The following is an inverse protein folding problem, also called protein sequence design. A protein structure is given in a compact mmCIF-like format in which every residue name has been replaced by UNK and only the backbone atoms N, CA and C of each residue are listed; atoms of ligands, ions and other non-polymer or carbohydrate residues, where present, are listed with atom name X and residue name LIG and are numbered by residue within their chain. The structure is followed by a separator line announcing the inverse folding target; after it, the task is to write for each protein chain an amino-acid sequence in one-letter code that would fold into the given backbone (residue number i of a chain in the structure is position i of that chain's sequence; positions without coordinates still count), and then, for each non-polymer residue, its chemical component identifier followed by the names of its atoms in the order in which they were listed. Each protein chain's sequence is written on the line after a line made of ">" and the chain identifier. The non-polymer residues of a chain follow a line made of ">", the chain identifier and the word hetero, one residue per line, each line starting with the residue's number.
data_IF_367732675774
#
_entry.id   IF_367732675774
#
_cell.length_a   1.000
_cell.length_b   1.000
_cell.length_c   1.000
_cell.angle_alpha   90.00
_cell.angle_beta   90.00
_cell.angle_gamma   90.00
#
_symmetry.space_group_name_H-M   'P 1'
#
loop_
_entity.id
_entity.type
_entity.pdbx_description
1 polymer ?
#
# COMPACT_ATOMS: atom_id res chain seq x y z
N UNK A 1 22.15 25.09 -43.60
CA UNK A 1 22.11 24.06 -41.88
C UNK A 1 20.66 24.00 -41.58
N UNK A 2 20.93 22.00 -41.91
CA UNK A 2 19.39 21.94 -41.35
C UNK A 2 19.43 20.62 -39.99
N UNK A 3 18.50 21.22 -39.35
CA UNK A 3 18.84 20.34 -37.77
C UNK A 3 18.31 19.29 -37.70
N UNK A 4 18.96 18.45 -37.02
CA UNK A 4 18.90 16.93 -37.13
C UNK A 4 17.32 16.99 -35.87
N UNK A 5 16.01 16.35 -36.27
CA UNK A 5 15.22 16.28 -35.66
C UNK A 5 14.16 14.77 -35.32
N UNK A 6 15.63 13.77 -35.64
CA UNK A 6 15.11 12.40 -35.50
C UNK A 6 15.18 11.86 -34.49
N UNK A 7 15.73 12.17 -33.30
CA UNK A 7 15.94 11.56 -32.33
C UNK A 7 14.72 11.48 -30.81
N UNK A 8 13.95 13.11 -31.12
CA UNK A 8 12.68 13.02 -30.87
C UNK A 8 11.41 12.59 -30.98
N UNK A 9 11.29 11.90 -32.32
CA UNK A 9 10.58 11.23 -32.52
C UNK A 9 10.43 9.71 -32.28
N UNK A 10 11.50 9.30 -31.76
CA UNK A 10 11.47 7.70 -31.17
C UNK A 10 11.11 7.84 -29.91
N UNK A 11 11.27 8.37 -28.99
CA UNK A 11 11.13 8.71 -27.68
C UNK A 11 9.30 8.92 -27.58
N UNK A 12 8.96 9.73 -28.32
CA UNK A 12 7.93 10.02 -28.23
C UNK A 12 6.87 9.42 -28.87
N UNK A 13 6.84 8.10 -29.81
CA UNK A 13 6.34 7.12 -30.41
C UNK A 13 6.35 6.11 -29.51
N UNK A 14 7.53 6.15 -28.56
CA UNK A 14 7.33 4.85 -27.50
C UNK A 14 6.50 5.11 -26.40
N UNK A 15 6.59 6.55 -25.94
CA UNK A 15 5.38 7.33 -24.49
C UNK A 15 4.17 6.85 -25.16
N UNK A 16 3.83 6.89 -26.46
CA UNK A 16 2.15 7.04 -27.34
C UNK A 16 2.09 5.72 -27.36
N UNK A 17 2.90 4.82 -27.79
CA UNK A 17 2.88 3.06 -27.66
C UNK A 17 2.22 2.73 -26.02
N UNK A 18 2.91 3.12 -24.99
CA UNK A 18 3.03 2.66 -23.63
C UNK A 18 1.64 3.41 -23.47
N UNK A 19 1.34 4.72 -23.51
CA UNK A 19 -0.34 5.69 -23.56
C UNK A 19 -0.81 4.85 -23.90
N UNK A 20 -1.26 4.34 -25.16
CA UNK A 20 -2.36 3.58 -25.78
C UNK A 20 -2.77 2.44 -25.41
N UNK A 21 -1.51 1.36 -24.98
CA UNK A 21 -1.81 0.03 -24.22
C UNK A 21 -2.11 0.30 -22.70
N UNK A 22 -1.68 1.43 -22.37
CA UNK A 22 -2.52 1.35 -21.17
C UNK A 22 -3.79 2.29 -21.29
N UNK A 23 -4.56 2.64 -22.31
CA UNK A 23 -5.88 3.24 -22.23
C UNK A 23 -6.41 1.94 -22.86
N UNK A 24 -6.08 1.35 -23.54
CA UNK A 24 -6.74 -0.15 -24.44
C UNK A 24 -6.79 -1.26 -23.31
N UNK A 25 -5.89 -1.24 -22.18
CA UNK A 25 -6.28 -2.13 -20.62
C UNK A 25 -7.51 -1.19 -19.92
N UNK A 26 -7.64 -0.24 -19.68
CA UNK A 26 -8.83 -0.03 -19.39
C UNK A 26 -10.19 -0.18 -20.18
N UNK A 27 -10.08 0.16 -21.64
CA UNK A 27 -11.05 -0.34 -22.67
C UNK A 27 -11.55 -1.54 -22.73
N UNK A 28 -11.11 -2.43 -21.73
CA UNK A 28 -11.55 -4.10 -21.79
C UNK A 28 -12.20 -3.96 -20.64
N UNK A 29 -12.19 -3.34 -19.40
CA UNK A 29 -12.84 -3.47 -18.43
C UNK A 29 -13.98 -2.89 -18.66
N UNK A 30 -14.74 -1.95 -19.26
CA UNK A 30 -16.06 -1.80 -19.48
C UNK A 30 -16.97 -2.23 -20.53
N UNK A 31 -16.52 -3.79 -20.90
CA UNK A 31 -17.32 -4.42 -22.27
C UNK A 31 -17.71 -5.51 -21.41
N UNK A 32 -17.33 -5.99 -20.20
CA UNK A 32 -17.55 -7.16 -19.40
C UNK A 32 -18.47 -7.26 -18.40
N UNK A 33 -20.02 -6.28 -18.14
CA UNK A 33 -20.61 -5.89 -17.38
C UNK A 33 -21.85 -6.66 -17.87
N UNK A 34 -22.34 -7.74 -18.68
CA UNK A 34 -23.56 -8.20 -19.33
C UNK A 34 -23.37 -10.01 -19.30
N UNK A 35 -23.78 -10.53 -18.18
CA UNK A 35 -23.45 -12.00 -17.63
C UNK A 35 -23.00 -12.47 -16.63
N UNK A 36 -23.07 -12.36 -15.25
CA UNK A 36 -21.72 -12.64 -14.45
C UNK A 36 -22.01 -13.86 -13.71
N UNK A 37 -22.93 -14.91 -13.64
CA UNK A 37 -23.30 -15.87 -12.72
C UNK A 37 -22.98 -16.98 -12.88
N UNK A 38 -22.33 -17.52 -13.91
CA UNK A 38 -21.99 -18.73 -14.51
C UNK A 38 -20.29 -19.06 -15.04
N UNK A 39 -19.92 -17.86 -14.45
CA UNK A 39 -18.20 -17.96 -15.26
C UNK A 39 -17.17 -17.61 -14.00
N UNK A 40 -17.64 -17.37 -12.78
CA UNK A 40 -16.40 -16.24 -12.11
C UNK A 40 -14.82 -17.26 -11.72
N UNK A 41 -15.37 -19.03 -11.66
CA UNK A 41 -13.28 -19.34 -11.62
C UNK A 41 -12.90 -19.28 -13.24
N UNK A 42 -13.64 -18.89 -14.30
CA UNK A 42 -13.25 -19.57 -15.56
C UNK A 42 -12.53 -17.82 -15.98
N UNK A 43 -13.04 -16.90 -15.39
CA UNK A 43 -13.01 -15.65 -15.93
C UNK A 43 -11.57 -14.80 -14.96
N UNK A 44 -11.93 -15.80 -13.48
CA UNK A 44 -11.05 -15.77 -12.39
C UNK A 44 -9.05 -15.90 -12.74
N UNK A 45 -8.78 -17.42 -13.72
CA UNK A 45 -8.16 -17.66 -14.11
C UNK A 45 -7.51 -17.17 -15.74
N UNK A 46 -8.46 -16.70 -16.62
CA UNK A 46 -8.49 -16.20 -17.74
C UNK A 46 -7.71 -14.32 -17.28
N UNK A 47 -8.67 -13.60 -16.50
CA UNK A 47 -7.53 -12.45 -15.88
C UNK A 47 -6.31 -12.56 -15.47
N UNK A 48 -6.33 -13.58 -14.61
CA UNK A 48 -4.83 -13.99 -13.81
C UNK A 48 -3.94 -14.19 -14.86
N UNK A 49 -3.84 -15.13 -15.90
CA UNK A 49 -3.08 -15.66 -16.72
C UNK A 49 -2.91 -14.00 -17.97
N UNK A 50 -4.16 -12.91 -17.98
CA UNK A 50 -3.89 -12.06 -18.68
C UNK A 50 -2.72 -11.17 -18.30
N UNK A 51 -3.08 -10.79 -16.88
CA UNK A 51 -2.22 -9.96 -16.29
C UNK A 51 -1.10 -10.92 -15.81
N UNK A 52 -0.94 -11.76 -15.78
CA UNK A 52 0.47 -12.76 -16.13
C UNK A 52 1.10 -12.19 -17.88
N UNK A 53 0.30 -12.76 -18.67
CA UNK A 53 1.16 -12.30 -19.45
C UNK A 53 1.73 -11.04 -20.02
N UNK A 54 0.69 -9.67 -19.27
CA UNK A 54 0.67 -8.19 -19.31
C UNK A 54 2.04 -7.90 -18.56
N UNK A 55 2.56 -8.99 -17.86
CA UNK A 55 3.46 -8.87 -16.50
C UNK A 55 4.70 -9.35 -17.08
N UNK A 56 4.68 -10.59 -17.95
CA UNK A 56 6.03 -11.04 -18.90
C UNK A 56 5.77 -10.05 -19.65
N UNK A 57 5.77 -9.80 -20.62
CA UNK A 57 5.32 -8.54 -21.95
C UNK A 57 6.07 -7.44 -21.41
N UNK A 58 5.54 -6.47 -20.14
CA UNK A 58 6.26 -5.72 -19.40
C UNK A 58 7.66 -5.89 -18.70
N UNK A 59 7.86 -7.15 -18.71
CA UNK A 59 9.44 -7.63 -17.90
C UNK A 59 10.04 -7.82 -19.28
N UNK A 60 9.48 -8.10 -20.55
CA UNK A 60 10.18 -8.38 -21.15
C UNK A 60 11.11 -6.87 -22.54
N UNK A 61 10.14 -5.82 -22.40
CA UNK A 61 10.02 -4.44 -22.53
C UNK A 61 11.11 -4.10 -21.63
N UNK A 62 10.93 -4.39 -20.06
CA UNK A 62 12.16 -3.70 -19.50
C UNK A 62 13.47 -4.38 -19.71
N UNK A 63 13.30 -5.66 -20.00
CA UNK A 63 15.01 -6.15 -20.64
C UNK A 63 15.11 -5.86 -21.60
N UNK A 64 14.77 -5.29 -22.82
CA UNK A 64 15.34 -4.30 -23.88
C UNK A 64 15.40 -3.54 -23.26
N UNK A 65 14.59 -2.59 -22.84
CA UNK A 65 15.06 -1.39 -22.49
C UNK A 65 16.64 -1.34 -21.53
N UNK A 66 16.69 -1.84 -20.60
CA UNK A 66 18.25 -2.75 -19.84
C UNK A 66 19.09 -2.81 -20.50
N UNK A 67 18.98 -3.74 -21.64
CA UNK A 67 20.28 -3.93 -22.89
C UNK A 67 20.31 -2.91 -23.26
N UNK A 68 19.63 -1.72 -23.37
CA UNK A 68 19.87 -0.42 -24.25
C UNK A 68 20.32 0.73 -22.86
N UNK A 69 20.04 0.44 -21.86
CA UNK A 69 20.37 1.33 -20.84
C UNK A 69 21.35 0.71 -19.66
N UNK A 70 22.08 0.31 -19.78
CA UNK A 70 22.96 -1.09 -18.33
C UNK A 70 23.06 0.14 -17.40
N UNK A 71 23.40 1.51 -17.26
CA UNK A 71 23.75 2.19 -16.66
C UNK A 71 22.48 2.49 -15.26
N UNK A 72 20.88 2.52 -15.35
CA UNK A 72 19.98 2.90 -14.87
C UNK A 72 20.07 2.01 -13.66
N UNK A 73 19.43 2.03 -12.39
CA UNK A 73 19.42 1.99 -11.20
C UNK A 73 18.58 0.17 -11.33
N UNK A 74 17.55 0.50 -11.64
CA UNK A 74 16.84 -0.65 -12.20
C UNK A 74 17.51 -1.98 -12.85
N UNK A 75 18.44 -2.23 -13.82
CA UNK A 75 19.26 -3.07 -14.34
C UNK A 75 20.13 -3.20 -13.49
N UNK A 76 20.88 -2.28 -12.61
CA UNK A 76 21.99 -2.74 -11.67
C UNK A 76 21.54 -3.96 -10.18
N UNK A 77 20.48 -3.45 -9.86
CA UNK A 77 19.75 -3.78 -9.16
C UNK A 77 18.84 -5.51 -9.45
N UNK A 78 18.15 -5.63 -11.04
CA UNK A 78 17.78 -6.62 -11.11
C UNK A 78 18.86 -7.50 -11.53
N UNK A 79 20.20 -7.22 -12.07
CA UNK A 79 21.24 -7.99 -12.22
C UNK A 79 22.12 -8.24 -11.03
N UNK A 80 21.69 -7.93 -9.95
CA UNK A 80 22.39 -8.23 -8.39
C UNK A 80 23.64 -7.31 -8.66
N UNK A 81 24.02 -6.67 -9.32
CA UNK A 81 24.90 -5.59 -9.11
C UNK A 81 25.25 -4.77 -8.03
N UNK A 82 23.44 -4.12 -7.80
CA UNK A 82 22.98 -3.48 -6.49
C UNK A 82 22.77 -4.33 -5.55
N UNK A 83 22.74 -4.49 -4.51
CA UNK A 83 21.65 -6.14 -3.49
C UNK A 83 20.89 -5.24 -3.48
N UNK A 84 20.00 -5.87 -3.25
CA UNK A 84 18.51 -5.76 -1.66
C UNK A 84 19.03 -5.09 -0.43
N UNK A 85 18.56 -3.64 -0.15
CA UNK A 85 18.63 -3.55 1.06
C UNK A 85 19.55 -2.33 0.93
N UNK A 86 20.47 -2.03 0.12
CA UNK A 86 21.81 -1.20 -0.48
C UNK A 86 21.15 0.40 -0.23
N UNK A 87 21.78 0.66 0.66
CA UNK A 87 21.34 2.57 1.29
C UNK A 87 21.38 2.99 -0.41
N UNK A 88 20.29 3.89 -0.23
CA UNK A 88 20.93 5.20 -1.72
C UNK A 88 20.27 6.41 -1.27
N UNK A 89 20.96 7.66 -2.09
CA UNK A 89 20.92 8.78 -1.07
C UNK A 89 19.51 9.40 -2.24
N UNK A 90 18.24 9.33 -1.87
CA UNK A 90 17.13 9.96 -2.37
C UNK A 90 16.46 11.09 -1.31
N UNK A 91 16.22 12.11 -1.86
CA UNK A 91 15.65 13.40 -1.47
C UNK A 91 14.79 14.15 -1.52
N UNK A 92 13.75 13.58 -0.77
CA UNK A 92 12.22 13.92 -1.05
C UNK A 92 12.49 15.80 -1.25
N UNK A 93 11.72 16.46 -2.08
CA UNK A 93 11.12 17.58 -2.24
C UNK A 93 11.03 18.61 -0.74
N UNK A 94 11.12 19.66 -0.21
CA UNK A 94 11.14 20.45 0.66
C UNK A 94 9.36 20.54 1.06
N UNK A 95 9.34 20.29 1.84
CA UNK A 95 7.73 20.54 2.41
C UNK A 95 7.61 21.75 3.85
N UNK A 96 6.75 22.52 3.35
CA UNK A 96 6.29 23.69 4.44
C UNK A 96 5.64 23.53 4.91
N UNK A 97 4.82 24.36 6.03
CA UNK A 97 3.77 24.20 6.43
C UNK A 97 2.62 25.07 5.96
N UNK A 98 3.05 25.83 4.79
CA UNK A 98 2.65 26.64 4.25
C UNK A 98 2.16 26.17 2.41
N UNK A 99 2.58 24.80 2.57
CA UNK A 99 2.19 24.45 1.07
C UNK A 99 0.36 23.65 1.20
N UNK A 100 -0.07 24.23 0.25
CA UNK A 100 -1.40 23.61 0.19
C UNK A 100 -1.56 22.15 0.58
N UNK A 101 -1.31 21.63 -0.01
CA UNK A 101 -1.04 19.65 0.08
C UNK A 101 -0.76 19.44 1.61
N UNK A 102 0.14 20.01 2.30
CA UNK A 102 0.34 19.49 3.62
C UNK A 102 -0.51 20.34 4.42
N UNK A 103 -1.59 21.33 4.01
CA UNK A 103 -2.40 22.13 4.84
C UNK A 103 -3.75 21.11 4.36
N UNK A 104 -4.01 20.50 3.49
CA UNK A 104 -4.99 19.84 3.12
C UNK A 104 -4.92 18.20 3.86
N UNK A 105 -3.72 17.71 3.79
CA UNK A 105 -3.19 16.59 4.61
C UNK A 105 -4.01 16.27 6.36
N UNK A 106 -3.03 18.15 6.77
CA UNK A 106 -3.73 17.83 8.50
C UNK A 106 -5.16 18.03 8.45
N UNK A 107 -5.37 18.71 7.53
CA UNK A 107 -6.93 18.83 7.56
C UNK A 107 -7.87 17.89 7.41
N UNK A 108 -7.51 16.84 6.75
CA UNK A 108 -7.52 15.43 6.49
C UNK A 108 -7.60 14.38 7.26
N UNK A 109 -6.28 14.44 7.58
CA UNK A 109 -5.97 13.59 9.09
C UNK A 109 -7.31 14.03 10.45
N UNK A 110 -6.76 15.06 10.39
CA UNK A 110 -8.31 15.59 11.68
C UNK A 110 -9.86 15.71 11.40
N UNK A 111 -10.18 15.72 10.25
CA UNK A 111 -11.55 15.36 9.97
C UNK A 111 -11.49 14.01 9.59
N UNK A 112 -11.10 12.95 9.12
CA UNK A 112 -11.30 11.62 8.19
C UNK A 112 -10.50 10.38 9.44
N UNK A 113 -9.73 10.80 10.15
CA UNK A 113 -8.93 9.69 10.78
C UNK A 113 -10.25 9.06 11.73
N UNK A 114 -11.17 9.95 12.33
CA UNK A 114 -12.08 8.93 13.72
C UNK A 114 -11.17 9.47 15.01
N UNK A 115 -10.16 10.41 14.60
CA UNK A 115 -9.35 10.89 16.21
C UNK A 115 -9.91 12.17 16.39
N UNK A 116 -10.20 11.83 18.18
CA UNK A 116 -10.89 13.04 18.27
C UNK A 116 -9.57 13.34 19.98
N UNK A 117 -8.73 12.74 19.74
CA UNK A 117 -7.23 13.29 20.75
C UNK A 117 -6.17 14.18 20.02
N UNK A 118 -6.22 15.43 20.71
CA UNK A 118 -5.31 16.69 20.15
C UNK A 118 -4.05 16.48 20.12
N UNK A 119 -3.55 15.30 20.73
CA UNK A 119 -2.20 15.04 21.08
C UNK A 119 -1.79 14.51 19.49
N UNK A 120 -2.35 13.57 18.43
CA UNK A 120 -2.18 13.21 17.24
C UNK A 120 -2.54 13.89 15.98
N UNK A 121 -2.10 13.16 14.47
CA UNK A 121 -2.69 13.66 13.78
C UNK A 121 -2.55 15.63 13.11
N UNK A 122 -1.52 15.81 14.30
CA UNK A 122 -1.73 17.54 14.25
C UNK A 122 -0.65 17.94 13.44
N UNK A 123 -0.16 19.23 12.88
CA UNK A 123 0.84 19.54 12.53
C UNK A 123 2.22 19.78 12.88
N UNK A 124 2.29 19.63 14.26
CA UNK A 124 3.07 19.69 15.40
C UNK A 124 4.03 17.99 15.13
N UNK A 125 2.81 17.32 14.99
CA UNK A 125 3.33 16.12 15.31
C UNK A 125 3.42 15.59 14.04
N UNK A 126 2.73 15.75 12.55
CA UNK A 126 2.73 15.16 11.45
C UNK A 126 3.63 16.26 9.92
N UNK A 127 4.66 15.73 10.15
CA UNK A 127 5.98 16.79 9.46
C UNK A 127 7.11 15.99 8.74
N UNK A 128 7.35 16.32 7.86
CA UNK A 128 9.00 15.98 7.05
C UNK A 128 9.79 15.80 8.02
N UNK A 129 10.18 14.46 8.12
CA UNK A 129 11.59 14.19 8.96
C UNK A 129 12.37 14.24 8.26
N UNK A 130 13.74 15.59 8.40
CA UNK A 130 15.26 15.08 7.92
C UNK A 130 15.75 14.15 7.80
N UNK A 131 16.95 13.85 7.04
CA UNK A 131 17.70 12.54 6.88
C UNK A 131 17.08 11.47 6.87
N UNK A 132 15.82 11.20 6.45
CA UNK A 132 15.52 9.53 6.27
C UNK A 132 16.66 9.14 5.14
N UNK A 133 16.90 7.86 5.52
CA UNK A 133 17.57 6.69 4.74
C UNK A 133 17.06 6.28 4.46
N UNK A 134 17.34 5.70 3.36
CA UNK A 134 16.13 5.13 2.03
C UNK A 134 17.37 3.88 1.45
N UNK A 135 16.51 2.74 1.35
CA UNK A 135 16.95 1.01 0.79
C UNK A 135 16.53 0.50 0.11
N UNK A 136 17.07 0.05 -1.13
CA UNK A 136 16.39 -0.72 -1.65
C UNK A 136 15.39 -1.27 -1.99
N UNK A 137 14.28 -1.29 -2.16
CA UNK A 137 13.39 -2.76 -1.27
C UNK A 137 13.45 -3.84 -2.89
N UNK A 138 12.86 -3.32 -3.62
CA UNK A 138 13.07 -4.01 -4.82
C UNK A 138 12.78 -3.56 -5.91
N UNK A 139 13.27 -4.30 -7.23
CA UNK A 139 12.47 -4.00 -8.58
C UNK A 139 11.16 -4.40 -9.46
N UNK A 140 10.12 -3.74 -9.39
CA UNK A 140 8.76 -3.88 -9.33
C UNK A 140 8.06 -2.88 -10.75
N UNK A 141 8.03 -3.96 -12.11
CA UNK A 141 7.75 -3.11 -13.21
C UNK A 141 8.48 -2.54 -14.00
N UNK A 142 9.97 -3.10 -13.49
CA UNK A 142 11.31 -2.40 -13.99
C UNK A 142 11.38 -0.87 -13.61
N UNK A 143 10.41 -0.70 -12.39
CA UNK A 143 10.79 0.25 -11.65
C UNK A 143 11.53 0.15 -10.03
N UNK A 144 12.78 0.56 -9.46
CA UNK A 144 13.36 0.45 -8.26
C UNK A 144 12.52 0.93 -7.44
N UNK A 145 12.24 0.10 -6.24
CA UNK A 145 11.57 0.70 -5.10
C UNK A 145 12.28 1.05 -4.20
N UNK A 146 12.50 2.16 -3.47
CA UNK A 146 13.03 2.23 -2.22
C UNK A 146 11.90 2.52 -0.73
N UNK A 147 12.61 1.92 0.13
CA UNK A 147 11.71 1.79 1.60
C UNK A 147 12.72 2.61 2.42
N UNK A 148 11.83 3.34 3.60
CA UNK A 148 12.69 4.46 4.32
C UNK A 148 13.06 3.33 5.05
N UNK A 149 14.82 3.54 5.55
CA UNK A 149 15.38 2.51 6.90
C UNK A 149 14.36 2.06 8.05
N UNK A 150 13.84 3.57 8.38
CA UNK A 150 13.10 3.77 9.85
C UNK A 150 11.92 3.93 9.29
N UNK A 151 10.64 3.78 10.49
CA UNK A 151 10.01 3.69 10.65
C UNK A 151 9.66 5.98 10.11
N UNK A 152 8.43 6.51 10.23
CA UNK A 152 8.31 7.96 10.39
C UNK A 152 7.26 8.46 10.62
N UNK A 153 7.12 9.76 11.28
CA UNK A 153 5.99 10.05 12.00
C UNK A 153 5.68 9.56 12.85
N UNK A 154 7.09 9.07 13.97
CA UNK A 154 6.62 8.42 15.54
C UNK A 154 7.42 8.68 16.09
N UNK A 155 7.90 8.10 17.51
CA UNK A 155 8.73 8.36 18.32
C UNK A 155 9.45 7.49 18.04
N UNK A 156 10.78 7.37 18.57
CA UNK A 156 11.61 5.83 18.52
C UNK A 156 11.22 5.34 19.70
N UNK A 157 10.96 3.87 19.84
CA UNK A 157 10.37 2.72 20.21
C UNK A 157 8.80 3.16 21.27
N UNK A 158 8.38 3.83 20.84
CA UNK A 158 6.93 4.25 21.41
C UNK A 158 5.99 4.56 19.87
N UNK A 159 4.80 4.75 20.51
CA UNK A 159 3.87 4.83 19.20
C UNK A 159 4.30 6.05 18.29
N UNK A 160 3.44 5.88 17.12
CA UNK A 160 3.38 6.78 15.92
C UNK A 160 2.60 7.89 16.14
N UNK A 161 2.42 8.73 15.20
CA UNK A 161 1.69 9.92 15.22
C UNK A 161 0.62 10.06 14.47
N UNK A 162 0.38 8.70 13.67
CA UNK A 162 -0.91 8.91 12.97
C UNK A 162 -1.90 7.75 14.21
N UNK A 163 -3.19 8.92 14.37
CA UNK A 163 -4.16 7.86 15.13
C UNK A 163 -4.90 8.06 14.20
N UNK A 164 -5.88 6.12 13.78
CA UNK A 164 -6.92 5.90 13.61
C UNK A 164 -7.66 5.35 14.70
N UNK A 165 -9.20 5.50 14.26
CA UNK A 165 -10.37 5.75 14.81
C UNK A 165 -11.45 5.26 14.30
N UNK A 166 -12.19 4.04 15.30
CA UNK A 166 -13.77 4.05 14.74
C UNK A 166 -13.88 3.17 13.25
N UNK A 167 -15.02 3.71 13.08
CA UNK A 167 -14.98 3.26 11.40
C UNK A 167 -14.58 4.07 10.54
N UNK A 168 -14.49 5.03 11.17
CA UNK A 168 -13.87 6.76 9.98
C UNK A 168 -12.67 6.12 9.39
N UNK A 169 -11.60 5.59 10.81
CA UNK A 169 -10.38 5.42 10.47
C UNK A 169 -10.05 4.16 10.04
N UNK A 170 -11.20 3.45 9.84
CA UNK A 170 -10.71 2.25 9.26
C UNK A 170 -11.36 2.20 7.83
N UNK A 171 -12.20 3.40 7.57
CA UNK A 171 -12.77 3.43 6.03
C UNK A 171 -11.86 4.20 5.35
N UNK A 172 -11.11 4.60 6.26
CA UNK A 172 -10.45 6.06 5.76
C UNK A 172 -8.68 6.02 5.68
N UNK A 173 -8.21 5.17 6.44
CA UNK A 173 -6.84 4.62 6.56
C UNK A 173 -5.68 4.54 5.58
N UNK A 174 -6.28 3.60 4.68
CA UNK A 174 -5.23 3.48 3.32
C UNK A 174 -4.93 4.80 3.00
N UNK A 175 -6.11 5.71 2.73
CA UNK A 175 -5.75 7.00 2.04
C UNK A 175 -5.47 7.86 2.59
N UNK A 176 -5.77 7.86 4.16
CA UNK A 176 -4.83 9.15 5.12
C UNK A 176 -3.46 8.59 5.36
N UNK A 177 -3.11 7.70 5.25
CA UNK A 177 -1.66 6.77 5.36
C UNK A 177 -0.76 7.13 4.22
N UNK A 178 -1.09 6.60 2.98
CA UNK A 178 -0.85 6.81 1.58
C UNK A 178 -0.34 8.41 1.48
N UNK A 179 -1.58 9.04 1.53
CA UNK A 179 -1.55 10.20 1.32
C UNK A 179 -0.49 11.07 2.16
N UNK A 180 -0.39 11.02 3.61
CA UNK A 180 0.72 11.40 4.83
C UNK A 180 2.39 11.04 4.10
N UNK A 181 2.26 9.49 3.27
CA UNK A 181 3.86 9.45 2.82
C UNK A 181 4.36 10.71 1.51
N UNK A 182 3.10 10.42 0.63
CA UNK A 182 3.44 10.90 -0.48
C UNK A 182 3.38 12.57 -0.46
N UNK A 183 2.52 13.33 0.63
CA UNK A 183 2.83 14.55 0.87
C UNK A 183 4.45 14.54 1.20
N UNK A 184 4.50 14.13 2.58
CA UNK A 184 5.77 14.36 2.96
C UNK A 184 7.13 13.92 2.15
N UNK A 185 7.20 13.04 1.03
CA UNK A 185 8.49 12.41 1.44
C UNK A 185 8.44 12.39 -0.34
N UNK A 186 7.30 12.83 -1.37
CA UNK A 186 7.42 12.67 -2.76
C UNK A 186 8.97 13.49 -3.45
N UNK A 187 9.63 13.17 -4.67
CA UNK A 187 9.87 13.89 -5.21
C UNK A 187 9.95 14.10 -6.40
N UNK A 188 9.05 15.31 -7.03
CA UNK A 188 8.57 15.20 -8.23
C UNK A 188 9.26 15.18 -9.46
N UNK A 189 10.71 14.77 -9.60
CA UNK A 189 11.19 15.16 -10.54
C UNK A 189 11.51 13.38 -10.87
N UNK A 190 12.24 12.91 -9.62
CA UNK A 190 12.68 11.66 -9.88
C UNK A 190 12.35 10.52 -9.29
N UNK A 191 10.69 10.52 -8.69
CA UNK A 191 10.01 9.49 -7.95
C UNK A 191 8.56 9.49 -8.93
N UNK A 192 8.28 8.85 -9.47
CA UNK A 192 6.79 8.48 -10.30
C UNK A 192 5.57 7.83 -9.18
N UNK A 193 5.62 7.27 -8.33
CA UNK A 193 4.83 7.17 -6.89
C UNK A 193 5.22 7.03 -5.52
N UNK A 194 5.08 7.76 -4.48
CA UNK A 194 5.00 7.70 -3.45
C UNK A 194 3.94 7.08 -2.23
N UNK A 195 3.67 6.00 -1.54
CA UNK A 195 2.94 5.61 -0.62
C UNK A 195 3.76 4.84 0.52
N UNK A 196 2.48 4.06 1.46
CA UNK A 196 3.34 3.64 2.62
C UNK A 196 3.49 2.54 2.09
N UNK A 197 4.10 1.46 2.98
CA UNK A 197 4.04 0.00 2.58
C UNK A 197 2.75 -0.63 3.01
N UNK A 198 2.60 -1.97 2.64
CA UNK A 198 1.46 -2.94 2.29
C UNK A 198 1.91 -4.52 2.39
N UNK A 199 0.25 -4.81 3.05
CA UNK A 199 0.54 -6.21 3.72
C UNK A 199 0.72 -6.92 2.06
N UNK A 200 0.61 -6.32 1.04
CA UNK A 200 0.87 -7.51 -0.02
C UNK A 200 2.51 -7.25 -0.82
N UNK A 201 2.81 -5.99 -0.13
CA UNK A 201 4.42 -6.11 -0.07
C UNK A 201 5.29 -7.11 0.26
N UNK A 202 4.85 -7.31 1.40
CA UNK A 202 5.07 -8.11 2.49
C UNK A 202 4.64 -10.00 1.86
N UNK A 203 4.07 -10.02 2.12
CA UNK A 203 2.83 -11.77 1.19
C UNK A 203 3.62 -11.65 0.47
N UNK A 204 4.01 -10.70 -0.92
CA UNK A 204 4.66 -11.40 -1.80
C UNK A 204 6.43 -11.61 -1.77
N UNK A 205 6.70 -11.47 -1.20
CA UNK A 205 8.72 -11.85 -0.55
C UNK A 205 8.51 -12.70 0.57
N UNK A 206 7.23 -13.72 0.91
CA UNK A 206 7.16 -14.81 2.09
C UNK A 206 7.25 -16.12 1.13
N UNK A 207 7.75 -16.92 1.70
CA UNK A 207 7.81 -18.53 1.11
C UNK A 207 6.48 -19.08 0.48
N UNK A 208 6.20 -19.14 2.08
CA UNK A 208 4.45 -19.60 2.51
C UNK A 208 3.96 -18.79 2.31
N UNK A 209 2.64 -18.93 1.94
CA UNK A 209 1.07 -18.09 1.95
C UNK A 209 -0.36 -18.71 2.22
N UNK A 210 -0.05 -20.46 2.91
CA UNK A 210 -0.57 -20.42 3.56
C UNK A 210 -1.37 -20.10 4.88
N UNK A 211 -1.65 -18.98 4.76
CA UNK A 211 -2.74 -18.04 5.54
C UNK A 211 -3.61 -18.88 7.10
N UNK A 212 -4.18 -20.16 6.41
CA UNK A 212 -4.67 -20.77 7.84
C UNK A 212 -4.35 -21.38 8.64
N UNK A 213 -2.53 -21.17 8.46
CA UNK A 213 -2.09 -21.80 9.27
C UNK A 213 -1.31 -20.44 10.33
N UNK A 214 -2.06 -19.64 10.20
CA UNK A 214 -1.66 -18.15 11.06
C UNK A 214 -2.75 -17.97 11.10
N UNK A 215 -4.07 -18.32 11.02
CA UNK A 215 -5.13 -17.72 11.79
C UNK A 215 -5.88 -18.55 10.57
N UNK A 216 -6.94 -19.59 11.94
CA UNK A 216 -8.13 -20.54 11.26
C UNK A 216 -9.12 -20.21 10.71
N UNK A 217 -9.45 -18.69 11.26
CA UNK A 217 -10.50 -18.30 10.23
C UNK A 217 -9.62 -17.33 9.03
N UNK A 218 -8.90 -17.20 8.46
CA UNK A 218 -8.50 -16.75 7.23
C UNK A 218 -9.12 -17.71 6.13
N UNK A 219 -9.74 -16.54 4.88
CA UNK A 219 -10.72 -17.32 3.92
C UNK A 219 -11.91 -17.59 4.05
N UNK A 220 -12.12 -17.84 5.52
CA UNK A 220 -13.66 -18.64 6.00
C UNK A 220 -14.82 -16.76 5.73
N UNK A 221 -15.92 -17.74 5.70
CA UNK A 221 -17.06 -16.29 4.99
C UNK A 221 -17.77 -16.30 6.42
N UNK A 222 -18.03 -15.67 7.00
CA UNK A 222 -19.33 -15.42 8.50
C UNK A 222 -20.35 -14.63 7.66
N UNK A 223 -21.93 -15.19 8.21
CA UNK A 223 -23.30 -14.94 7.59
C UNK A 223 -23.64 -14.19 8.94
N UNK A 224 -23.85 -12.87 9.21
CA UNK A 224 -24.40 -12.01 9.95
C UNK A 224 -25.67 -11.64 10.01
N UNK A 225 -26.72 -11.58 11.01
CA UNK A 225 -28.01 -10.99 10.51
C UNK A 225 -27.56 -9.09 10.66
N UNK A 226 -28.48 -8.53 9.48
CA UNK A 226 -27.85 -6.74 9.75
C UNK A 226 -28.92 -6.29 11.11
N UNK A 227 -29.63 -7.22 12.01
CA UNK A 227 -30.45 -6.41 12.48
C UNK A 227 -29.87 -5.75 13.62
N UNK A 228 -29.58 -4.80 14.68
CA UNK A 228 -29.14 -4.14 15.00
C UNK A 228 -27.39 -3.67 15.22
N UNK A 229 -26.79 -4.00 14.10
CA UNK A 229 -25.31 -4.38 13.83
C UNK A 229 -24.95 -2.77 13.18
N UNK A 230 -23.90 -2.77 13.53
CA UNK A 230 -23.30 -1.75 11.83
C UNK A 230 -22.05 -1.74 11.40
N UNK A 231 -21.54 -1.62 10.30
CA UNK A 231 -20.92 -2.27 9.58
C UNK A 231 -20.03 -1.10 8.65
N UNK A 232 -19.13 -0.74 8.68
CA UNK A 232 -17.82 0.05 8.25
C UNK A 232 -18.48 -0.19 6.51
N UNK A 233 -18.07 0.93 5.50
CA UNK A 233 -17.97 0.42 4.13
C UNK A 233 -16.57 -0.77 4.22
N UNK A 234 -17.06 -1.88 3.74
CA UNK A 234 -16.33 -3.23 3.96
C UNK A 234 -15.29 -3.58 2.40
N UNK A 235 -14.05 -2.86 2.66
CA UNK A 235 -13.53 -3.02 1.47
C UNK A 235 -12.38 -3.85 1.41
N UNK A 236 -12.32 -5.30 1.25
CA UNK A 236 -11.00 -6.05 1.57
C UNK A 236 -9.67 -5.64 1.05
N UNK A 237 -8.25 -5.77 1.42
CA UNK A 237 -7.17 -6.07 1.00
C UNK A 237 -6.66 -6.13 0.02
N UNK A 238 -7.34 -7.36 -0.81
CA UNK A 238 -6.72 -7.55 -1.94
C UNK A 238 -6.94 -7.18 -3.58
N UNK A 239 -8.62 -6.24 -3.07
CA UNK A 239 -8.92 -6.09 -3.91
C UNK A 239 -9.83 -4.74 -4.12
N UNK A 240 -10.23 -4.23 -2.81
CA UNK A 240 -10.58 -3.19 -2.57
C UNK A 240 -12.74 -3.28 -3.20
N UNK A 241 -12.68 -4.48 -3.16
CA UNK A 241 -13.91 -5.29 -3.61
C UNK A 241 -15.30 -4.65 -3.32
N UNK A 242 -16.50 -4.44 -3.96
CA UNK A 242 -17.60 -3.98 -3.66
C UNK A 242 -18.18 -4.62 -3.10
N UNK A 243 -19.06 -4.53 -2.33
CA UNK A 243 -19.44 -5.42 -0.93
C UNK A 243 -20.95 -5.64 -1.44
N UNK A 244 -21.96 -6.55 -1.75
CA UNK A 244 -23.03 -6.34 -2.18
C UNK A 244 -24.23 -6.61 -0.47
N UNK A 245 -25.10 -5.84 0.07
CA UNK A 245 -26.17 -6.40 1.26
C UNK A 245 -27.10 -5.77 0.84
N UNK A 246 -27.74 -7.63 0.46
CA UNK A 246 -29.18 -7.05 0.00
C UNK A 246 -29.36 -6.52 -1.74
N UNK A 247 -29.77 -5.38 -1.55
CA UNK A 247 -29.84 -5.05 -3.10
C UNK A 247 -28.89 -3.90 -3.36
N UNK A 248 -28.09 -3.24 -2.33
CA UNK A 248 -27.32 -2.39 -2.51
C UNK A 248 -25.74 -2.77 -2.16
N UNK A 249 -24.71 -2.12 -2.85
CA UNK A 249 -23.33 -2.24 -3.55
C UNK A 249 -22.77 -1.08 -2.78
N UNK A 250 -22.34 -1.25 -1.44
CA UNK A 250 -20.88 -0.65 -1.34
C UNK A 250 -19.83 -0.69 -1.91
N UNK A 251 -19.36 0.20 -2.61
CA UNK A 251 -18.49 0.77 -3.62
C UNK A 251 -17.78 1.05 -2.77
N UNK A 252 -15.59 1.14 -3.12
CA UNK A 252 -14.76 1.39 -2.94
C UNK A 252 -14.91 2.90 -2.47
N UNK A 253 -14.16 3.26 -1.30
CA UNK A 253 -13.51 4.35 -0.64
C UNK A 253 -12.97 5.45 -1.09
N UNK A 254 -13.76 6.64 -1.85
CA UNK A 254 -13.18 7.74 -1.60
C UNK A 254 -13.15 8.44 -0.01
N UNK A 255 -11.92 9.18 0.25
CA UNK A 255 -11.94 9.72 1.67
C UNK A 255 -13.16 10.82 2.32
N UNK A 256 -13.54 10.85 3.28
CA UNK A 256 -14.79 11.36 3.67
C UNK A 256 -15.98 10.68 2.98
N UNK A 257 -15.80 9.19 2.39
CA UNK A 257 -17.21 8.16 2.58
C UNK A 257 -17.20 7.32 3.63
N UNK A 258 -17.06 8.06 4.77
CA UNK A 258 -16.66 6.92 5.66
C UNK A 258 -18.19 6.55 6.87
N UNK A 259 -19.01 7.36 6.23
CA UNK A 259 -20.28 7.05 7.04
C UNK A 259 -20.76 6.08 7.29
N UNK A 260 -21.28 5.34 8.56
CA UNK A 260 -21.74 4.16 8.32
C UNK A 260 -23.05 3.63 7.70
N UNK A 261 -22.77 2.85 6.72
CA UNK A 261 -23.84 2.13 6.02
C UNK A 261 -25.14 2.10 6.77
N UNK A 262 -25.68 3.79 6.58
CA UNK A 262 -27.22 3.72 7.09
C UNK A 262 -28.33 2.65 6.58
N UNK A 263 -28.00 1.90 5.61
CA UNK A 263 -28.79 1.14 5.08
C UNK A 263 -29.37 0.32 5.61
N UNK A 264 -27.50 -0.49 6.09
CA UNK A 264 -27.87 -1.50 7.36
C UNK A 264 -28.55 -1.75 8.73
N UNK A 265 -28.63 -0.08 9.24
CA UNK A 265 -29.15 0.31 10.34
C UNK A 265 -30.93 0.72 10.73
N UNK A 266 -31.34 1.22 9.15
CA UNK A 266 -32.65 1.45 9.51
C UNK A 266 -33.50 1.05 8.68
N UNK A 267 -33.74 0.17 7.72
CA UNK A 267 -34.74 0.01 6.33
C UNK A 267 -35.40 -1.77 7.62
N UNK A 268 -35.11 -1.99 7.52
CA UNK A 268 -34.94 -3.56 7.94
C UNK A 268 -35.56 -4.32 9.32
N UNK A 269 -35.92 -3.17 10.41
CA UNK A 269 -36.81 -3.63 11.50
C UNK A 269 -37.92 -4.36 11.13
N UNK A 270 -38.50 -4.48 9.94
CA UNK A 270 -39.83 -5.10 9.92
C UNK A 270 -40.10 -6.06 8.98
N UNK A 271 -39.13 -6.84 8.48
CA UNK A 271 -39.77 -7.69 7.64
C UNK A 271 -38.73 -9.09 6.86
N UNK A 272 -37.61 -9.50 7.22
CA UNK A 272 -36.45 -10.29 6.74
C UNK A 272 -35.24 -9.86 7.04
N UNK A 273 -34.59 -10.00 8.10
CA UNK A 273 -33.31 -8.95 8.34
C UNK A 273 -32.86 -10.31 6.66
N UNK A 274 -31.89 -8.80 6.88
CA UNK A 274 -30.92 -9.20 5.56
C UNK A 274 -29.68 -9.81 6.22
N UNK A 275 -28.86 -10.30 5.58
CA UNK A 275 -27.68 -10.94 5.85
C UNK A 275 -26.29 -10.48 5.42
N UNK A 276 -25.36 -10.17 5.83
CA UNK A 276 -23.93 -9.64 5.66
C UNK A 276 -23.06 -10.47 5.45
N UNK A 277 -22.61 -10.97 4.19
CA UNK A 277 -21.48 -12.38 4.29
C UNK A 277 -20.01 -11.38 4.45
N UNK A 278 -19.12 -11.59 5.46
CA UNK A 278 -18.15 -11.03 5.74
C UNK A 278 -17.15 -12.08 5.43
N UNK A 279 -15.82 -12.04 4.96
CA UNK A 279 -14.75 -12.67 4.66
C UNK A 279 -13.74 -12.05 5.74
N UNK A 280 -13.14 -13.22 6.78
CA UNK A 280 -11.87 -12.89 7.33
C UNK A 280 -11.13 -12.68 6.03
N UNK A 281 -10.16 -11.74 6.26
CA UNK A 281 -8.97 -11.65 5.98
C UNK A 281 -7.79 -11.08 6.89
N UNK A 282 -7.66 -11.23 8.12
CA UNK A 282 -6.79 -11.53 8.90
C UNK A 282 -6.03 -12.19 8.69
N UNK A 283 -4.85 -12.22 9.21
CA UNK A 283 -3.66 -13.26 9.43
C UNK A 283 -2.65 -12.61 10.74
N UNK A 284 -2.47 -13.20 11.34
CA UNK A 284 -1.22 -13.02 12.37
C UNK A 284 -0.18 -13.79 12.36
N UNK A 285 1.03 -13.21 12.95
CA UNK A 285 2.52 -14.11 12.46
C UNK A 285 3.55 -13.45 13.30
N UNK A 286 3.94 -14.07 14.25
CA UNK A 286 5.47 -13.58 14.13
C UNK A 286 6.57 -13.93 13.10
N UNK A 287 7.13 -12.86 12.57
CA UNK A 287 7.90 -13.58 11.37
C UNK A 287 9.44 -13.78 11.42
N UNK A 288 9.78 -14.60 11.16
CA UNK A 288 11.38 -15.32 11.20
C UNK A 288 12.24 -14.54 9.97
N UNK A 289 13.75 -14.67 9.83
CA UNK A 289 14.51 -14.79 8.99
C UNK A 289 13.94 -15.57 7.63
N UNK A 290 14.04 -16.99 8.01
CA UNK A 290 13.00 -18.03 7.22
C UNK A 290 12.07 -17.78 5.98
N UNK A 291 11.10 -17.19 6.89
CA UNK A 291 9.87 -16.94 6.31
C UNK A 291 10.12 -15.90 5.10
N UNK A 292 10.85 -15.45 4.66
CA UNK A 292 11.25 -14.95 3.79
C UNK A 292 12.05 -15.55 2.35
N UNK A 293 11.88 -15.13 1.36
CA UNK A 293 12.48 -15.47 0.50
C UNK A 293 14.35 -15.26 -0.15
N UNK A 294 13.97 -14.36 0.62
CA UNK A 294 15.74 -13.49 0.68
C UNK A 294 15.64 -12.82 2.34
N UNK A 295 17.12 -13.21 2.90
CA UNK A 295 16.93 -13.01 4.60
C UNK A 295 16.53 -11.28 4.56
N UNK A 296 16.96 -10.42 3.08
CA UNK A 296 17.33 -9.01 3.29
C UNK A 296 15.47 -8.43 3.98
N UNK A 297 14.43 -9.26 3.64
CA UNK A 297 13.48 -8.69 3.48
C UNK A 297 13.08 -9.02 5.27
N UNK A 298 13.32 -9.40 5.69
CA UNK A 298 13.13 -9.82 6.94
C UNK A 298 13.66 -8.34 7.83
N UNK A 299 15.21 -7.33 7.48
CA UNK A 299 15.76 -6.63 8.33
C UNK A 299 15.03 -5.45 7.57
N UNK A 300 14.14 -5.82 6.36
CA UNK A 300 13.56 -4.22 5.36
C UNK A 300 11.92 -3.81 6.29
N UNK A 301 11.58 -5.15 6.41
CA UNK A 301 10.05 -5.15 7.31
C UNK A 301 9.94 -5.11 7.94
N UNK A 302 10.69 -6.15 9.32
CA UNK A 302 10.52 -6.61 10.50
C UNK A 302 11.34 -6.41 11.32
N UNK A 303 12.71 -6.31 11.11
CA UNK A 303 13.46 -5.61 11.95
C UNK A 303 14.70 -5.08 11.28
N UNK A 304 13.87 -4.09 10.53
CA UNK A 304 15.26 -2.42 10.30
C UNK A 304 16.83 -3.00 10.69
N UNK A 305 17.44 -3.57 11.20
CA UNK A 305 18.21 -3.99 11.91
C UNK A 305 18.74 -3.71 13.31
N UNK A 306 17.49 -2.99 13.86
CA UNK A 306 17.75 -2.86 15.26
C UNK A 306 16.90 -3.58 16.10
N UNK A 307 17.83 -3.72 17.59
CA UNK A 307 16.77 -4.23 18.71
C UNK A 307 15.69 -4.06 19.19
N UNK A 308 15.00 -2.83 18.90
CA UNK A 308 13.78 -2.42 18.97
C UNK A 308 12.78 -2.09 18.07
N UNK A 309 12.22 -2.69 18.18
CA UNK A 309 11.14 -2.67 16.96
C UNK A 309 10.28 -1.51 16.58
N UNK A 310 10.44 -0.96 16.00
CA UNK A 310 9.22 0.56 15.99
C UNK A 310 8.16 0.03 15.17
N UNK A 311 6.76 0.82 15.39
CA UNK A 311 5.60 0.22 15.22
C UNK A 311 5.51 0.86 14.05
N UNK A 312 4.59 0.66 13.26
CA UNK A 312 4.02 1.38 11.90
C UNK A 312 2.91 0.66 11.05
N UNK A 313 2.14 1.74 10.88
CA UNK A 313 0.76 1.57 9.43
C UNK A 313 1.06 0.70 7.91
N UNK A 314 0.64 -0.61 8.05
CA UNK A 314 0.49 -0.68 6.93
C UNK A 314 -0.76 -0.44 6.07
N UNK A 315 -0.57 0.53 4.92
CA UNK A 315 -1.83 0.89 4.30
C UNK A 315 -2.78 -0.55 3.29
N UNK A 316 -2.75 -1.15 4.20
CA UNK A 316 -4.11 -2.45 3.69
C UNK A 316 -4.82 -2.73 5.49
N UNK A 317 -5.96 -2.81 4.64
CA UNK A 317 -7.30 -2.76 5.74
C UNK A 317 -7.15 -4.70 5.85
N UNK A 318 -7.86 -4.79 7.06
CA UNK A 318 -8.45 -6.65 7.00
C UNK A 318 -9.42 -6.74 7.60
N UNK A 319 -10.18 -7.50 7.81
CA UNK A 319 -11.28 -7.80 8.77
C UNK A 319 -11.20 -9.41 9.32
N UNK A 320 -11.29 -9.20 11.02
CA UNK A 320 -11.07 -10.65 11.65
C UNK A 320 -12.57 -10.82 11.87
N UNK A 321 -13.26 -12.22 11.48
CA UNK A 321 -14.72 -12.74 11.25
C UNK A 321 -14.51 -13.57 12.06
N UNK A 322 -15.04 -14.04 13.33
CA UNK A 322 -16.06 -15.61 13.43
C UNK A 322 -17.58 -15.28 13.32
N UNK A 323 -18.15 -16.18 14.39
CA UNK A 323 -19.76 -16.44 14.14
C UNK A 323 -20.35 -15.98 15.21
N UNK A 324 -19.42 -14.73 16.10
CA UNK A 324 -20.46 -13.74 16.29
C UNK A 324 -20.33 -12.25 16.19
N UNK A 325 -18.55 -12.10 15.73
CA UNK A 325 -18.74 -10.30 15.33
C UNK A 325 -17.70 -10.31 14.33
N UNK A 326 -17.38 -9.20 13.61
CA UNK A 326 -16.40 -8.89 13.24
C UNK A 326 -15.72 -7.33 13.41
N UNK A 327 -13.99 -7.72 13.62
CA UNK A 327 -13.24 -6.61 13.35
C UNK A 327 -13.28 -6.39 12.28
N UNK A 328 -12.89 -5.03 12.14
CA UNK A 328 -12.35 -4.18 11.07
C UNK A 328 -11.28 -3.05 11.54
N UNK A 329 -10.02 -3.67 10.76
CA UNK A 329 -8.92 -3.45 11.13
C UNK A 329 -7.97 -3.15 10.33
N UNK A 330 -7.03 -2.40 10.89
CA UNK A 330 -6.00 -1.50 9.72
C UNK A 330 -4.47 -2.91 9.92
N UNK A 331 -3.64 -3.12 9.06
CA UNK A 331 -2.55 -4.04 9.54
C UNK A 331 -1.42 -2.86 9.96
N UNK A 332 -0.69 -3.49 10.79
CA UNK A 332 0.98 -2.73 11.00
C UNK A 332 1.45 -3.93 11.30
N UNK A 333 3.03 -3.53 11.41
CA UNK A 333 4.64 -4.25 12.17
C UNK A 333 4.35 -3.57 13.11
N UNK A 334 4.44 -4.89 14.06
CA UNK A 334 5.00 -3.98 15.79
C UNK A 334 5.30 -5.51 16.61
N UNK A 335 6.28 -5.21 16.64
CA UNK A 335 7.74 -6.07 17.98
C UNK A 335 7.97 -7.54 17.24
N UNK A 336 8.18 -7.51 16.05
CA UNK A 336 8.58 -8.88 15.09
C UNK A 336 7.61 -9.22 14.45
N UNK A 337 6.43 -8.58 14.80
CA UNK A 337 4.89 -9.27 14.13
C UNK A 337 3.98 -8.72 13.00
N UNK A 338 4.24 -9.91 12.01
CA UNK A 338 2.49 -8.84 11.04
C UNK A 338 1.61 -9.06 11.95
N UNK A 339 0.53 -7.76 12.14
CA UNK A 339 -0.58 -8.14 12.92
C UNK A 339 -1.59 -6.85 12.57
N UNK A 340 -2.46 -6.71 13.39
CA UNK A 340 -3.81 -5.52 13.15
C UNK A 340 -4.33 -4.81 14.37
N UNK A 341 -4.28 -3.65 13.98
CA UNK A 341 -5.34 -2.67 15.05
C UNK A 341 -6.39 -2.65 14.72
N UNK A 342 -7.24 -3.44 15.80
CA UNK A 342 -8.95 -3.11 15.40
C UNK A 342 -9.28 -1.73 15.74
N UNK A 343 -10.10 -1.25 15.02
CA UNK A 343 -10.54 0.14 14.41
C UNK A 343 -12.17 -0.02 15.19
N UNK A 344 -13.13 -0.98 14.66
CA UNK A 344 -14.28 -1.19 15.14
C UNK A 344 -14.97 -2.48 15.12
N UNK A 345 -15.86 -2.76 16.00
CA UNK A 345 -16.62 -3.70 15.87
C UNK A 345 -17.88 -3.82 15.60
N UNK A 346 -17.97 -4.84 14.66
CA UNK A 346 -19.30 -5.24 14.14
C UNK A 346 -20.65 -4.76 15.63
N UNK A 347 -20.40 -5.56 16.62
CA UNK A 347 -20.86 -5.08 17.61
C UNK A 347 -21.20 -3.73 18.46
N UNK A 348 -20.69 -2.50 17.78
CA UNK A 348 -20.67 -1.21 18.48
C UNK A 348 -19.47 -0.91 19.30
N UNK A 349 -18.21 -1.82 19.41
CA UNK A 349 -16.82 -1.08 19.85
C UNK A 349 -16.65 -0.48 19.13
N UNK A 350 -16.14 0.88 19.43
CA UNK A 350 -14.90 1.51 18.82
C UNK A 350 -13.72 1.31 19.43
N UNK A 351 -12.51 1.22 18.81
CA UNK A 351 -11.41 1.25 18.99
C UNK A 351 -10.13 2.06 18.40
N UNK A 352 -8.85 2.39 18.86
CA UNK A 352 -7.99 3.20 18.27
C UNK A 352 -6.80 2.36 18.27
N UNK A 353 -5.95 3.09 17.28
CA UNK A 353 -4.69 2.98 17.16
C UNK A 353 -3.60 3.78 17.01
N UNK A 354 -2.73 4.21 17.25
CA UNK A 354 -1.39 5.02 16.19
C UNK A 354 -0.44 4.39 16.40
N UNK A 355 0.13 4.31 15.15
CA UNK A 355 1.66 4.53 14.54
C UNK A 355 2.02 4.85 13.74
N UNK A 356 3.52 4.45 13.30
CA UNK A 356 4.64 5.68 12.74
C UNK A 356 4.04 5.13 10.95
N UNK A 357 4.50 5.74 10.07
CA UNK A 357 4.74 5.12 8.71
C UNK A 357 5.61 4.77 8.43
N UNK A 358 5.73 4.13 7.45
CA UNK A 358 6.85 3.07 6.19
C UNK A 358 6.98 3.42 5.47
N UNK A 359 7.65 4.60 5.07
CA UNK A 359 7.29 5.39 2.83
C UNK A 359 7.98 4.10 1.96
N UNK A 360 7.27 3.97 1.09
CA UNK A 360 8.24 3.56 -0.24
C UNK A 360 8.04 4.10 -1.17
N UNK A 361 8.88 4.39 -2.02
CA UNK A 361 9.47 5.14 -2.88
C UNK A 361 9.38 4.42 -4.22
N UNK A 362 8.68 4.32 -5.15
CA UNK A 362 8.39 4.05 -6.97
C UNK A 362 9.39 5.01 -7.68
N UNK A 363 10.94 5.17 -7.89
CA UNK A 363 11.67 5.77 -9.01
C UNK A 363 11.26 5.77 -10.12
N UNK A 364 11.01 6.83 -10.65
CA UNK A 364 11.52 6.61 -12.74
C UNK A 364 12.10 5.53 -12.81
N UNK A 365 11.92 4.61 -14.45
CA UNK A 365 12.45 3.74 -14.48
C UNK A 365 13.89 4.34 -15.21
N UNK A 366 14.36 5.87 -15.77
CA UNK A 366 15.40 6.26 -16.45
C UNK A 366 16.44 6.78 -15.00
N UNK A 367 16.56 6.51 -13.34
CA UNK A 367 17.10 6.98 -12.39
C UNK A 367 18.51 5.82 -12.94
N UNK A 368 19.59 6.54 -12.81
CA UNK A 368 20.68 5.94 -12.75
C UNK A 368 21.79 6.26 -11.65
N UNK A 369 22.89 5.55 -11.78
CA UNK A 369 23.63 5.96 -10.60
C UNK A 369 24.73 7.40 -11.08
N UNK A 370 24.86 8.18 -10.34
CA UNK A 370 26.36 8.91 -10.40
C UNK A 370 27.54 8.37 -10.77
N UNK A 371 27.81 8.08 -11.88
CA UNK A 371 29.01 7.34 -12.32
C UNK A 371 30.19 8.59 -11.54
N UNK A 372 30.17 9.44 -11.13
CA UNK A 372 31.29 10.55 -10.65
C UNK A 372 31.41 10.22 -9.37
N UNK A 373 30.88 9.56 -8.79
CA UNK A 373 30.34 9.75 -7.33
C UNK A 373 29.31 8.75 -6.86
N UNK A 374 29.83 7.32 -7.15
CA UNK A 374 28.69 6.91 -7.11
C UNK A 374 28.20 6.01 -5.56
N UNK A 375 29.22 6.36 -4.35
CA UNK A 375 28.75 5.73 -3.73
C UNK A 375 29.23 4.30 -3.72
N UNK A 376 29.00 3.19 -2.48
CA UNK A 376 28.72 1.79 -2.19
C UNK A 376 27.57 0.84 -1.53
N UNK A 377 26.89 2.07 -1.27
CA UNK A 377 25.87 1.30 -1.03
C UNK A 377 25.51 1.15 0.27
N UNK A 378 26.39 1.67 1.00
CA UNK A 378 26.46 1.58 2.92
C UNK A 378 25.48 2.56 3.04
N UNK A 379 25.40 2.38 4.51
CA UNK A 379 24.78 3.27 5.46
C UNK A 379 25.38 4.55 5.38
N UNK A 380 26.72 4.59 5.15
CA UNK A 380 27.67 5.94 5.54
C UNK A 380 27.69 6.38 4.21
N UNK A 381 27.84 5.72 2.61
CA UNK A 381 28.04 6.38 1.91
C UNK A 381 27.20 5.48 0.98
N UNK A 382 26.26 5.80 0.79
CA UNK A 382 24.88 5.22 0.11
C UNK A 382 24.96 5.29 -1.55
N UNK A 383 24.42 4.81 -2.20
CA UNK A 383 24.48 5.11 -3.48
C UNK A 383 23.88 6.40 -4.23
N UNK A 384 24.99 7.61 -4.77
CA UNK A 384 23.74 8.76 -5.30
C UNK A 384 23.14 8.40 -6.87
N UNK A 385 22.00 9.03 -6.61
CA UNK A 385 21.30 8.78 -8.14
C UNK A 385 20.92 10.14 -8.69
N UNK A 386 21.29 9.82 -9.83
CA UNK A 386 20.54 11.21 -10.83
C UNK A 386 19.57 10.89 -11.97
#
# INVERSE_FOLDING_TARGET
>A
MMKNTKGITLVALVITIIIMLILAGISIQAITQTNLFGKTEQAKGEMDNAQKKENETLSSYTDRINEYLPDTLSYKVSNGEIEIGSYVNYVPDEVTENDEKYKELISNLATYSGNTDEDYNTAEKIKQEKNVKWRVLDVKDGQVRLISAEPTNGEKMNDGYIQLENYDGYNNAVKLIDDTCSTLYNNAKIASKVQNLKIEDIEEKMKEKDYSKFDENYGKTFTYTTENRYYPNILLKEKEQEVTIGETTIKGIELGQSEQNEYIKQEKANEEADTLKVKSTYWYKTMEQEDFDNSKYYELFINNGKKNYDYYWLSSRCVDADSDYANFSVYYVYSGNVDSGDLYCSDGGDSSGYDACRPVITLNSNIQIDTTNPGDGTENNAYNIK
#
